data_IF_748495030588
#
_entry.id   IF_748495030588
#
_cell.length_a   1.000
_cell.length_b   1.000
_cell.length_c   1.000
_cell.angle_alpha   90.00
_cell.angle_beta   90.00
_cell.angle_gamma   90.00
#
_symmetry.space_group_name_H-M   'P 1'
#
loop_
_entity.id
_entity.type
_entity.pdbx_description
1 polymer ?
#
# COMPACT_ATOMS: atom_id res chain seq x y z
N UNK A 1 -32.48 19.05 -57.14
CA UNK A 1 -32.32 19.07 -55.44
C UNK A 1 -32.49 20.62 -55.12
N UNK A 2 -33.35 20.98 -54.67
CA UNK A 2 -32.91 22.89 -53.83
C UNK A 2 -31.95 22.91 -53.15
N UNK A 3 -31.06 23.74 -52.90
CA UNK A 3 -30.04 24.17 -52.01
C UNK A 3 -30.80 24.20 -50.52
N UNK A 4 -32.16 24.24 -50.18
CA UNK A 4 -32.96 24.12 -49.09
C UNK A 4 -33.06 22.51 -48.67
N UNK A 5 -33.00 21.82 -49.50
CA UNK A 5 -33.06 20.08 -49.04
C UNK A 5 -31.80 19.81 -48.48
N UNK A 6 -30.51 19.96 -49.05
CA UNK A 6 -29.02 19.73 -49.11
C UNK A 6 -29.16 20.49 -47.32
N UNK A 7 -29.10 21.69 -47.38
CA UNK A 7 -29.10 22.34 -45.61
C UNK A 7 -29.76 21.77 -44.63
N UNK A 8 -31.24 21.69 -45.24
CA UNK A 8 -31.66 20.52 -44.28
C UNK A 8 -31.48 19.56 -43.85
N UNK A 9 -30.86 18.48 -45.06
CA UNK A 9 -30.24 17.56 -44.39
C UNK A 9 -28.55 17.42 -44.10
N UNK A 10 -28.02 18.31 -44.31
CA UNK A 10 -26.67 18.61 -43.58
C UNK A 10 -27.01 18.77 -42.27
N UNK A 11 -27.55 20.15 -41.41
CA UNK A 11 -28.42 20.28 -40.27
C UNK A 11 -28.71 18.81 -39.26
N UNK A 12 -29.50 17.91 -40.12
CA UNK A 12 -29.48 16.79 -39.77
C UNK A 12 -28.64 15.73 -39.00
N UNK A 13 -27.94 15.83 -40.09
CA UNK A 13 -26.58 15.10 -40.27
C UNK A 13 -25.73 15.39 -38.70
N UNK A 14 -25.78 16.96 -38.82
CA UNK A 14 -24.76 17.12 -37.45
C UNK A 14 -25.69 17.12 -36.23
N UNK A 15 -27.18 16.96 -35.85
CA UNK A 15 -27.27 16.53 -35.00
C UNK A 15 -27.23 15.27 -34.65
N UNK A 16 -27.65 14.41 -35.35
CA UNK A 16 -26.93 12.69 -35.53
C UNK A 16 -26.06 12.31 -34.63
N UNK A 17 -24.86 13.22 -34.64
CA UNK A 17 -23.40 13.00 -34.03
C UNK A 17 -23.66 13.72 -32.50
N UNK A 18 -24.61 14.69 -32.15
CA UNK A 18 -24.27 15.24 -31.11
C UNK A 18 -25.05 14.37 -30.15
N UNK A 19 -24.43 12.91 -29.88
CA UNK A 19 -24.59 12.42 -28.24
C UNK A 19 -25.01 13.10 -27.23
N UNK A 20 -25.79 12.17 -26.28
CA UNK A 20 -25.76 13.19 -24.95
C UNK A 20 -24.35 13.53 -24.51
N UNK A 21 -24.00 14.49 -23.90
CA UNK A 21 -23.17 15.13 -23.34
C UNK A 21 -22.69 15.04 -22.07
N UNK A 22 -22.26 14.12 -21.83
CA UNK A 22 -22.50 13.27 -20.36
C UNK A 22 -20.97 14.52 -19.81
N UNK A 23 -21.21 15.07 -18.52
CA UNK A 23 -20.72 15.67 -17.58
C UNK A 23 -19.22 15.14 -17.46
N UNK A 24 -19.06 13.44 -17.08
CA UNK A 24 -18.32 12.83 -16.79
C UNK A 24 -17.85 11.51 -17.62
N UNK A 25 -16.81 10.99 -17.63
CA UNK A 25 -16.14 9.62 -18.45
C UNK A 25 -17.47 8.67 -17.73
N UNK A 26 -18.82 8.48 -18.72
CA UNK A 26 -19.34 7.27 -18.67
C UNK A 26 -18.64 5.69 -18.21
N UNK A 27 -17.69 5.37 -18.96
CA UNK A 27 -16.92 4.37 -18.75
C UNK A 27 -16.08 4.01 -17.95
N UNK A 28 -15.80 5.13 -17.35
CA UNK A 28 -14.70 5.19 -16.53
C UNK A 28 -15.41 5.16 -15.07
N UNK A 29 -16.62 6.00 -15.11
CA UNK A 29 -17.54 5.54 -13.87
C UNK A 29 -18.27 4.10 -13.69
N UNK A 30 -18.91 3.50 -14.52
CA UNK A 30 -18.34 2.11 -14.65
C UNK A 30 -18.09 1.28 -14.23
N UNK A 31 -16.46 1.50 -14.47
CA UNK A 31 -15.14 0.76 -13.88
C UNK A 31 -15.30 0.64 -12.39
N UNK A 32 -15.48 2.18 -11.76
CA UNK A 32 -15.39 2.75 -10.36
C UNK A 32 -16.63 1.79 -9.59
N UNK A 33 -17.96 1.74 -10.32
CA UNK A 33 -19.22 1.28 -9.73
C UNK A 33 -18.68 -0.37 -9.85
N UNK A 34 -17.84 -0.97 -10.89
CA UNK A 34 -17.63 -2.31 -9.92
C UNK A 34 -16.29 -2.22 -9.56
N UNK A 35 -15.86 -1.23 -9.19
CA UNK A 35 -14.50 -1.36 -8.07
C UNK A 35 -15.48 -1.18 -6.20
N UNK A 36 -16.40 -0.24 -6.77
CA UNK A 36 -17.16 -0.03 -5.19
C UNK A 36 -18.13 -1.33 -4.97
N UNK A 37 -18.58 -1.98 -5.55
CA UNK A 37 -19.93 -2.74 -5.79
C UNK A 37 -19.45 -3.49 -3.98
N UNK A 38 -18.58 -4.36 -3.98
CA UNK A 38 -18.30 -5.09 -2.87
C UNK A 38 -18.40 -4.20 -1.59
N UNK A 39 -18.20 -2.98 -1.81
CA UNK A 39 -17.77 -1.88 -0.38
C UNK A 39 -19.29 -1.78 0.17
N UNK A 40 -19.37 -2.59 1.54
CA UNK A 40 -20.94 -2.96 2.27
C UNK A 40 -20.82 -3.10 3.77
N UNK A 41 -21.59 -1.94 4.09
CA UNK A 41 -21.57 -2.31 5.65
C UNK A 41 -20.51 -2.61 6.52
N UNK A 42 -20.70 -3.79 6.96
CA UNK A 42 -19.41 -4.04 8.38
C UNK A 42 -18.12 -4.20 7.35
N UNK A 43 -17.89 -4.86 6.27
CA UNK A 43 -16.67 -5.46 5.71
C UNK A 43 -16.37 -4.27 4.54
N UNK A 44 -16.79 -3.29 4.74
CA UNK A 44 -16.58 -2.03 3.55
C UNK A 44 -14.94 -1.72 3.71
N UNK A 45 -14.35 -1.61 5.14
CA UNK A 45 -13.24 -0.85 5.35
C UNK A 45 -11.81 -2.48 4.63
N UNK A 46 -12.46 -3.49 4.62
CA UNK A 46 -12.13 -4.97 4.02
C UNK A 46 -12.10 -5.06 2.85
N UNK A 47 -12.74 -4.77 2.08
CA UNK A 47 -13.19 -4.56 0.90
C UNK A 47 -12.10 -3.54 -0.30
N UNK A 48 -12.48 -2.40 0.54
CA UNK A 48 -11.51 -1.14 0.73
C UNK A 48 -9.90 -1.45 0.47
N UNK A 49 -9.62 -2.58 0.53
CA UNK A 49 -8.13 -2.90 1.74
C UNK A 49 -7.72 -2.17 2.68
N UNK A 50 -8.23 -1.78 3.36
CA UNK A 50 -7.75 -0.93 4.49
C UNK A 50 -7.17 -1.99 5.68
N UNK A 51 -6.16 -1.69 6.55
CA UNK A 51 -5.21 -2.17 7.16
C UNK A 51 -5.04 -1.41 8.27
N UNK A 52 -5.29 -1.92 9.19
CA UNK A 52 -5.18 -1.21 10.87
C UNK A 52 -3.62 -1.10 11.23
N UNK A 53 -3.13 -0.17 11.85
CA UNK A 53 -1.47 -0.81 12.61
C UNK A 53 -1.40 -1.37 13.21
N UNK A 54 -2.11 -2.38 13.64
CA UNK A 54 -1.74 -3.30 14.75
C UNK A 54 -2.05 -4.73 13.68
N UNK A 55 -2.49 -4.87 12.46
CA UNK A 55 -2.62 -5.54 11.39
C UNK A 55 -1.17 -5.59 10.79
N UNK A 56 -0.81 -4.31 10.46
CA UNK A 56 0.78 -3.84 9.76
C UNK A 56 1.30 -4.58 10.52
N UNK A 57 1.75 -4.05 11.76
CA UNK A 57 2.90 -4.63 12.88
C UNK A 57 2.84 -6.01 13.00
N UNK A 58 1.60 -6.27 13.17
CA UNK A 58 1.52 -8.12 13.49
C UNK A 58 2.36 -8.75 11.88
N UNK A 59 1.98 -8.73 10.75
CA UNK A 59 2.48 -9.23 9.49
C UNK A 59 4.20 -8.85 9.52
N UNK A 60 4.68 -7.49 9.97
CA UNK A 60 5.67 -7.05 10.21
C UNK A 60 6.52 -7.85 11.43
N UNK A 61 5.74 -8.32 12.31
CA UNK A 61 6.50 -9.35 13.37
C UNK A 61 6.28 -10.81 13.14
N UNK A 62 5.36 -10.82 12.22
CA UNK A 62 5.34 -12.37 11.31
C UNK A 62 6.15 -12.64 10.35
N UNK A 63 7.27 -11.55 9.91
CA UNK A 63 7.91 -11.76 8.58
C UNK A 63 6.98 -12.24 7.31
N UNK A 64 6.10 -11.28 7.29
CA UNK A 64 5.16 -11.71 6.11
C UNK A 64 5.96 -10.39 4.63
N UNK A 65 6.17 -11.45 4.03
CA UNK A 65 6.31 -10.95 2.95
C UNK A 65 5.72 -9.58 2.14
N UNK A 66 5.98 -8.15 2.32
CA UNK A 66 5.20 -7.20 2.46
C UNK A 66 6.25 -5.70 1.99
N UNK A 67 5.78 -5.05 1.14
CA UNK A 67 6.33 -3.82 1.07
C UNK A 67 5.80 -2.56 1.19
N UNK A 68 6.54 -1.60 1.88
CA UNK A 68 5.94 -0.24 2.11
C UNK A 68 6.35 0.89 0.92
N UNK A 69 4.93 1.34 0.57
CA UNK A 69 5.48 2.26 -0.56
C UNK A 69 4.91 3.80 0.14
N UNK A 70 5.95 4.23 0.99
CA UNK A 70 5.75 5.45 1.03
C UNK A 70 5.97 6.77 -0.29
N UNK A 71 4.50 7.53 -0.14
CA UNK A 71 4.18 8.35 -0.95
C UNK A 71 4.19 10.00 -0.28
N UNK A 72 4.73 9.96 0.60
CA UNK A 72 4.93 11.38 1.07
C UNK A 72 6.35 11.91 0.18
N UNK A 73 5.93 12.90 0.55
CA UNK A 73 7.16 13.84 -0.38
C UNK A 73 8.75 14.20 0.48
N UNK A 74 9.81 14.22 -0.37
CA UNK A 74 11.23 13.85 0.47
C UNK A 74 11.44 15.32 0.95
N UNK A 75 10.86 15.87 1.04
CA UNK A 75 10.53 17.21 2.37
C UNK A 75 10.49 15.89 3.97
N UNK A 76 9.35 15.03 3.67
CA UNK A 76 8.97 14.51 4.96
C UNK A 76 9.37 13.09 4.84
N UNK A 77 10.04 12.65 4.10
CA UNK A 77 10.43 11.49 4.20
C UNK A 77 12.05 11.69 4.83
N UNK A 78 12.62 12.65 4.08
CA UNK A 78 13.92 13.52 4.52
C UNK A 78 14.17 13.55 6.41
N UNK A 79 12.68 13.79 7.09
CA UNK A 79 12.90 13.68 8.75
C UNK A 79 12.77 12.17 8.96
N UNK A 80 11.85 11.42 8.70
CA UNK A 80 12.16 9.99 8.85
C UNK A 80 11.47 9.48 7.88
N UNK A 81 11.20 8.37 8.03
CA UNK A 81 10.65 7.65 7.34
C UNK A 81 10.78 5.85 7.34
N UNK A 82 9.62 4.99 6.39
CA UNK A 82 9.81 3.18 6.95
C UNK A 82 10.95 3.22 6.90
N UNK A 83 11.56 2.29 7.69
CA UNK A 83 12.81 1.58 7.40
C UNK A 83 12.66 -0.07 7.07
N UNK A 84 12.01 -0.53 6.99
CA UNK A 84 11.23 -1.92 6.47
C UNK A 84 12.15 -2.20 5.00
N UNK A 85 13.21 -3.23 5.19
CA UNK A 85 13.35 -4.36 3.78
C UNK A 85 12.50 -3.70 2.53
N UNK A 86 13.17 -3.48 1.33
CA UNK A 86 12.67 -3.23 0.02
C UNK A 86 11.31 -1.87 0.28
N UNK A 87 11.35 -1.11 1.35
CA UNK A 87 10.60 0.33 1.41
C UNK A 87 10.74 0.53 -0.06
N UNK A 88 9.70 1.08 -0.73
CA UNK A 88 9.57 1.66 -1.88
C UNK A 88 9.27 3.61 -1.51
N UNK A 89 10.26 4.34 -1.73
CA UNK A 89 9.39 5.93 -1.32
C UNK A 89 9.28 6.22 -2.81
N UNK A 90 8.32 6.47 -3.47
CA UNK A 90 7.65 7.69 -4.43
C UNK A 90 6.88 8.55 -4.33
N UNK A 91 7.25 9.72 -4.03
CA UNK A 91 6.46 10.68 -3.85
C UNK A 91 5.42 10.60 -5.05
N UNK A 92 3.49 10.86 -4.58
CA UNK A 92 2.60 11.10 -5.33
C UNK A 92 2.39 11.57 -6.25
N UNK A 93 2.86 12.87 -6.53
CA UNK A 93 3.08 13.36 -7.96
C UNK A 93 4.03 12.59 -9.03
N UNK A 94 4.58 11.81 -8.47
CA UNK A 94 5.49 10.55 -8.97
C UNK A 94 5.16 8.77 -9.73
N UNK A 95 4.12 8.68 -8.69
CA UNK A 95 3.59 7.74 -8.57
C UNK A 95 3.06 6.62 -9.71
N UNK A 96 2.11 7.55 -10.47
CA UNK A 96 1.14 7.11 -12.07
C UNK A 96 2.39 7.32 -13.48
N UNK A 97 3.60 7.42 -13.11
CA UNK A 97 4.10 7.33 -13.98
C UNK A 97 4.62 5.81 -14.12
N UNK A 98 4.93 5.30 -15.52
CA UNK A 98 5.65 3.42 -15.85
C UNK A 98 6.76 3.41 -15.17
N UNK A 99 7.41 4.47 -15.21
CA UNK A 99 8.47 3.79 -14.20
C UNK A 99 8.44 3.64 -13.00
N UNK A 100 7.75 4.46 -12.37
CA UNK A 100 6.95 4.42 -10.93
C UNK A 100 6.28 2.65 -10.70
N UNK A 101 5.11 2.47 -11.68
CA UNK A 101 4.60 1.58 -11.61
C UNK A 101 5.07 0.76 -11.82
N UNK A 102 6.14 0.29 -12.51
CA UNK A 102 7.09 -0.93 -12.66
C UNK A 102 7.73 -1.02 -11.32
N UNK A 103 8.37 -0.36 -10.61
CA UNK A 103 8.74 -0.47 -9.67
C UNK A 103 8.17 -1.44 -8.51
N UNK A 104 6.56 -1.01 -7.74
CA UNK A 104 5.34 -2.20 -7.04
C UNK A 104 5.35 -2.90 -7.64
N UNK A 105 5.73 -4.29 -6.80
CA UNK A 105 5.96 -5.69 -6.74
C UNK A 105 3.97 -5.93 -7.06
N UNK A 106 3.67 -7.31 -7.87
CA UNK A 106 2.55 -7.41 -7.97
C UNK A 106 2.29 -8.91 -6.91
N UNK A 107 3.73 -9.32 -6.43
CA UNK A 107 3.63 -10.90 -5.74
C UNK A 107 3.96 -10.79 -4.39
N UNK A 108 4.03 -9.65 -4.07
CA UNK A 108 3.88 -9.42 -2.26
C UNK A 108 2.92 -8.63 -1.94
N UNK A 109 2.44 -8.33 -0.79
CA UNK A 109 1.81 -7.18 -0.06
C UNK A 109 2.09 -6.33 -0.10
N UNK A 110 1.71 -4.81 -0.82
CA UNK A 110 2.12 -3.71 -1.20
C UNK A 110 1.55 -2.99 0.19
N UNK A 111 1.69 -1.94 0.96
CA UNK A 111 1.31 -1.10 1.88
C UNK A 111 1.54 0.50 1.68
N UNK A 112 0.44 1.35 1.29
CA UNK A 112 0.79 2.36 1.13
C UNK A 112 0.57 3.17 1.84
N UNK A 113 1.37 4.11 2.85
CA UNK A 113 1.74 4.78 3.88
C UNK A 113 1.56 6.07 2.93
N UNK A 114 1.42 6.99 3.87
CA UNK A 114 1.85 8.89 3.74
C UNK A 114 1.53 9.42 5.50
N UNK A 115 1.29 10.79 5.36
CA UNK A 115 1.50 11.14 6.75
C UNK A 115 0.14 10.46 7.49
N UNK A 116 -1.02 10.96 7.41
CA UNK A 116 -2.26 11.11 7.34
C UNK A 116 -3.25 10.13 7.34
N UNK A 117 -2.74 8.58 6.12
CA UNK A 117 -3.89 8.28 5.32
C UNK A 117 -4.68 8.52 3.80
N UNK A 118 -4.94 10.26 3.77
CA UNK A 118 -5.76 10.52 3.18
C UNK A 118 -5.74 10.47 1.61
N UNK A 119 -3.90 11.10 1.18
CA UNK A 119 -3.38 10.65 0.63
C UNK A 119 -2.87 9.12 -0.12
N UNK A 120 -2.64 8.39 1.00
CA UNK A 120 -3.09 6.94 0.72
C UNK A 120 -4.01 6.41 0.09
N UNK A 121 -5.30 6.47 1.03
CA UNK A 121 -6.35 6.15 0.65
C UNK A 121 -6.73 6.55 -1.01
N UNK A 122 -6.77 7.83 -1.65
CA UNK A 122 -6.53 7.97 -2.72
C UNK A 122 -5.88 7.40 -3.82
N UNK A 123 -4.40 7.90 -3.12
CA UNK A 123 -3.39 6.94 -4.86
C UNK A 123 -3.74 5.20 -4.65
N UNK A 124 -4.02 4.26 -3.43
CA UNK A 124 -4.21 2.79 -2.75
C UNK A 124 -5.38 2.70 -3.80
N UNK A 125 -6.29 3.14 -3.68
CA UNK A 125 -7.28 3.01 -4.46
C UNK A 125 -7.45 3.37 -6.11
N UNK A 126 -6.92 4.17 -6.54
CA UNK A 126 -6.00 4.06 -7.69
C UNK A 126 -5.48 3.47 -8.59
N UNK A 127 -4.39 2.56 -7.37
CA UNK A 127 -3.44 1.60 -7.95
C UNK A 127 -4.49 0.51 -7.89
N UNK A 128 -5.21 0.44 -7.01
CA UNK A 128 -5.87 -0.83 -7.17
C UNK A 128 -7.19 -0.90 -8.23
N UNK A 129 -8.09 0.15 -9.04
CA UNK A 129 -8.36 0.09 -9.96
C UNK A 129 -8.20 0.02 -11.01
N UNK A 130 -6.45 0.54 -11.21
CA UNK A 130 -5.36 -0.08 -12.57
C UNK A 130 -5.25 -1.38 -12.52
N UNK A 131 -4.74 -2.34 -11.13
CA UNK A 131 -4.38 -3.91 -11.40
C UNK A 131 -3.96 -4.11 -10.43
N UNK A 132 -3.38 -3.33 -9.52
CA UNK A 132 -2.31 -3.47 -8.51
C UNK A 132 -3.33 -4.06 -7.18
N UNK A 133 -4.09 -5.23 -7.36
CA UNK A 133 -4.92 -5.94 -6.51
C UNK A 133 -4.48 -6.53 -4.76
N UNK A 134 -2.97 -6.40 -4.73
CA UNK A 134 -2.41 -6.70 -3.72
C UNK A 134 -1.89 -5.18 -2.85
N UNK A 135 -2.19 -4.19 -3.16
CA UNK A 135 -2.40 -3.01 -2.60
C UNK A 135 -3.02 -2.91 -1.52
N UNK A 136 -2.58 -2.90 -0.28
CA UNK A 136 -3.16 -2.18 0.99
C UNK A 136 -3.34 -0.56 1.10
N UNK A 137 -3.99 0.04 1.95
CA UNK A 137 -3.98 1.21 2.66
C UNK A 137 -4.00 0.81 3.76
N UNK A 138 -2.69 1.83 4.90
CA UNK A 138 -2.57 2.07 5.88
C UNK A 138 -3.55 2.92 6.63
N UNK A 139 -4.43 2.88 7.25
CA UNK A 139 -5.81 3.56 8.08
C UNK A 139 -4.46 4.55 8.73
N UNK A 140 -5.10 5.71 8.55
CA UNK A 140 -4.12 6.50 9.49
C UNK A 140 -2.97 7.09 9.08
N UNK A 141 -1.88 6.10 8.16
CA UNK A 141 -0.87 6.92 7.99
C UNK A 141 0.72 6.53 9.09
N UNK A 142 1.08 7.35 8.88
CA UNK A 142 2.25 7.68 10.10
C UNK A 142 2.01 7.78 11.25
N UNK A 143 1.19 9.05 11.14
CA UNK A 143 0.54 9.16 12.73
C UNK A 143 -0.06 8.22 13.65
N UNK A 144 -0.99 7.23 12.80
CA UNK A 144 -1.34 6.33 13.54
C UNK A 144 -0.98 4.72 14.03
N UNK A 145 0.35 5.24 12.90
CA UNK A 145 1.45 4.30 13.34
C UNK A 145 2.25 4.32 14.36
N UNK A 146 2.85 5.56 13.98
CA UNK A 146 3.71 5.99 15.27
C UNK A 146 2.56 6.30 16.65
N UNK A 147 1.39 6.37 16.55
CA UNK A 147 0.57 6.63 18.20
C UNK A 147 0.79 5.01 18.55
N UNK A 148 0.59 4.24 17.33
CA UNK A 148 0.41 2.66 17.94
C UNK A 148 1.70 2.39 18.01
N UNK A 149 2.61 2.29 18.13
CA UNK A 149 4.15 2.26 18.47
C UNK A 149 4.34 3.19 19.54
N UNK A 150 3.54 3.94 20.44
CA UNK A 150 4.27 4.98 21.01
C UNK A 150 4.25 4.21 22.23
N UNK A 151 4.56 5.00 23.44
CA UNK A 151 5.13 4.60 24.82
C UNK A 151 4.06 3.42 25.55
N UNK A 152 2.53 3.75 25.35
CA UNK A 152 1.72 2.21 25.55
C UNK A 152 2.34 0.56 25.20
N UNK A 153 2.41 1.03 23.42
CA UNK A 153 2.45 -0.49 23.32
C UNK A 153 4.06 -0.61 23.70
N UNK A 154 5.14 0.28 23.16
CA UNK A 154 6.72 0.02 23.90
C UNK A 154 6.70 -0.63 25.47
N UNK A 155 5.50 -0.66 26.02
CA UNK A 155 5.33 -1.19 27.73
C UNK A 155 4.50 -1.91 27.45
N UNK A 156 3.81 -2.47 26.72
CA UNK A 156 2.81 -3.62 26.73
C UNK A 156 4.15 -4.89 27.10
N UNK A 157 3.34 -5.80 28.05
CA UNK A 157 3.75 -7.15 28.03
C UNK A 157 4.04 -8.08 26.72
N UNK A 158 4.65 -8.62 25.95
CA UNK A 158 4.91 -8.85 24.81
C UNK A 158 4.06 -10.11 24.98
N UNK A 159 3.09 -10.12 23.78
CA UNK A 159 1.83 -11.20 23.74
C UNK A 159 2.86 -12.79 23.60
N UNK A 160 2.65 -13.90 24.46
CA UNK A 160 3.04 -14.85 24.82
C UNK A 160 3.81 -15.36 23.21
N UNK A 161 4.42 -15.27 23.19
CA UNK A 161 5.30 -15.69 21.87
C UNK A 161 5.10 -17.26 21.68
N UNK A 162 4.80 -17.57 20.50
CA UNK A 162 4.31 -19.11 20.67
C UNK A 162 5.77 -19.55 20.58
N UNK A 163 5.88 -20.44 21.45
CA UNK A 163 7.25 -20.97 21.97
C UNK A 163 8.09 -21.16 20.99
N UNK A 164 8.71 -20.53 20.59
CA UNK A 164 10.03 -20.57 19.46
C UNK A 164 10.87 -21.46 20.08
N UNK A 165 10.72 -23.07 19.11
CA UNK A 165 11.58 -24.23 19.40
C UNK A 165 12.87 -23.87 19.96
N UNK A 166 13.21 -24.37 21.70
CA UNK A 166 14.10 -24.39 22.26
C UNK A 166 15.33 -24.32 20.97
N UNK A 167 16.13 -23.43 20.75
CA UNK A 167 17.67 -23.75 19.94
C UNK A 167 18.47 -24.86 20.59
N UNK A 168 18.42 -26.02 19.59
CA UNK A 168 19.00 -26.96 20.65
C UNK A 168 20.56 -26.45 21.04
N UNK A 169 20.48 -26.00 22.53
CA UNK A 169 21.99 -25.76 23.10
C UNK A 169 22.74 -27.03 23.01
N UNK A 170 23.52 -26.70 21.71
CA UNK A 170 24.95 -27.91 21.52
C UNK A 170 26.04 -27.94 23.02
N UNK A 171 25.88 -29.58 23.12
CA UNK A 171 26.84 -29.87 24.37
C UNK A 171 28.09 -29.23 23.90
N UNK A 172 28.94 -28.21 24.97
CA UNK A 172 30.26 -27.82 25.06
C UNK A 172 31.03 -28.95 24.28
N UNK A 173 32.17 -29.41 23.32
CA UNK A 173 32.73 -30.18 23.26
C UNK A 173 33.58 -30.46 24.13
N UNK A 174 33.80 -31.52 25.35
CA UNK A 174 34.73 -31.54 26.31
C UNK A 174 36.15 -32.11 25.53
N UNK A 175 37.06 -30.82 26.34
CA UNK A 175 37.99 -30.38 26.24
C UNK A 175 38.99 -29.63 25.10
N UNK A 176 38.05 -28.29 24.84
CA UNK A 176 38.04 -26.97 24.73
C UNK A 176 38.46 -25.70 25.52
N UNK A 177 39.51 -25.06 25.38
CA UNK A 177 40.39 -24.44 26.81
C UNK A 177 38.97 -23.34 26.79
N UNK A 178 38.48 -22.92 28.09
CA UNK A 178 38.11 -21.89 27.79
C UNK A 178 38.65 -20.46 27.20
N UNK A 179 38.55 -19.87 26.38
CA UNK A 179 38.86 -18.91 25.41
C UNK A 179 38.81 -18.99 24.16
N UNK A 180 38.58 -20.04 23.39
CA UNK A 180 38.31 -19.61 22.02
C UNK A 180 36.65 -19.93 21.88
N UNK A 181 36.10 -18.85 21.49
CA UNK A 181 34.68 -19.02 20.87
C UNK A 181 35.12 -19.43 19.53
N UNK A 182 34.06 -20.47 18.83
CA UNK A 182 33.85 -21.04 17.56
C UNK A 182 33.02 -20.20 16.45
N UNK A 183 32.48 -18.90 17.24
CA UNK A 183 31.67 -18.15 16.55
C UNK A 183 32.60 -16.45 16.49
N UNK A 184 32.55 -15.71 15.28
CA UNK A 184 33.00 -14.14 15.62
C UNK A 184 31.82 -13.90 16.18
N UNK A 185 31.95 -13.07 17.39
CA UNK A 185 31.36 -12.10 17.69
C UNK A 185 31.73 -10.94 16.75
N UNK A 186 30.45 -10.60 15.81
CA UNK A 186 30.37 -9.38 14.96
C UNK A 186 30.19 -7.94 15.83
N UNK A 187 30.58 -7.33 16.04
CA UNK A 187 30.58 -5.78 16.99
C UNK A 187 29.22 -5.28 16.45
N UNK A 188 28.59 -4.43 17.39
CA UNK A 188 27.71 -4.06 16.88
C UNK A 188 28.02 -2.38 16.40
N UNK A 189 27.71 -2.16 15.06
CA UNK A 189 28.14 -0.58 14.96
C UNK A 189 26.29 -0.16 14.75
#
# INVERSE_FOLDING_TARGET
MSRRLFEAALLLVVAAISGPAWAYDTALAESYAKLFAPVKGATAGKAMHLMSPDAFVSKVSAEEALVVLDIRTPAETGIFGATLPGTLVIPVNELFTEASLARIPTDKTVVVICKSGTRAAAAGTALRHIGFDNVYILKGGFKALAGYLGPKEANASPAPQAATRPVPVQPYPRGMPLGRMPYPVRPFR
#
